data_IF_834857062244
#
_entry.id   IF_834857062244
#
_cell.length_a   1.000
_cell.length_b   1.000
_cell.length_c   1.000
_cell.angle_alpha   90.00
_cell.angle_beta   90.00
_cell.angle_gamma   90.00
#
_symmetry.space_group_name_H-M   'P 1'
#
loop_
_entity.id
_entity.type
_entity.pdbx_description
1 polymer ?
#
# COMPACT_ATOMS: atom_id res chain seq x y z
N UNK A 1 -12.99 -0.35 23.25
CA UNK A 1 -11.66 -0.48 22.78
C UNK A 1 -11.83 0.12 21.79
N UNK A 2 -10.79 1.73 21.47
CA UNK A 2 -10.94 1.94 20.05
C UNK A 2 -10.19 1.63 19.20
N UNK A 3 -10.28 1.87 18.28
CA UNK A 3 -9.68 1.37 16.78
C UNK A 3 -8.21 1.55 16.48
N UNK A 4 -7.42 2.58 17.46
CA UNK A 4 -6.27 3.18 17.37
C UNK A 4 -5.32 1.76 17.10
N UNK A 5 -5.59 0.53 18.42
CA UNK A 5 -4.53 -0.48 18.08
C UNK A 5 -4.70 -1.67 16.74
N UNK A 6 -5.97 -1.25 16.48
CA UNK A 6 -6.43 -2.27 14.72
C UNK A 6 -5.88 -1.57 13.96
N UNK A 7 -5.70 -0.42 13.70
CA UNK A 7 -5.23 0.90 12.87
C UNK A 7 -3.72 0.90 12.67
N UNK A 8 -3.11 0.87 14.09
CA UNK A 8 -1.72 0.66 14.27
C UNK A 8 -1.19 -0.72 13.63
N UNK A 9 -1.65 -1.89 13.54
CA UNK A 9 -1.48 -3.58 13.57
C UNK A 9 -1.51 -3.41 12.38
N UNK A 10 -2.72 -3.00 11.36
CA UNK A 10 -3.02 -2.66 9.85
C UNK A 10 -2.68 -1.94 9.26
N UNK A 11 -1.74 -1.07 9.67
CA UNK A 11 -0.99 0.14 9.06
C UNK A 11 0.57 -0.21 8.89
N UNK A 12 0.82 -1.14 10.20
CA UNK A 12 2.11 -1.34 10.33
C UNK A 12 2.51 -2.90 9.30
N UNK A 13 1.22 -3.51 9.00
CA UNK A 13 1.85 -4.88 8.22
C UNK A 13 1.55 -6.47 9.16
N UNK A 14 1.04 -6.11 10.20
CA UNK A 14 0.85 -6.91 11.36
C UNK A 14 -0.73 -7.26 11.59
N UNK A 15 -1.30 -7.76 10.13
CA UNK A 15 -2.47 -8.12 10.17
C UNK A 15 -3.25 -9.38 10.78
N UNK A 16 -2.58 -10.77 11.36
CA UNK A 16 -2.49 -11.23 12.13
C UNK A 16 -3.13 -10.06 13.88
N UNK A 17 -2.22 -10.04 14.23
CA UNK A 17 -2.68 -8.88 15.76
C UNK A 17 -3.69 -8.37 15.24
N UNK A 18 -4.04 -7.06 14.24
CA UNK A 18 -4.97 -6.56 13.47
C UNK A 18 -6.35 -7.29 13.61
N UNK A 19 -6.40 -8.21 13.33
CA UNK A 19 -7.84 -9.34 13.79
C UNK A 19 -7.56 -9.76 14.91
N UNK A 20 -6.62 -10.22 15.86
CA UNK A 20 -6.79 -10.47 17.04
C UNK A 20 -7.21 -9.07 18.16
N UNK A 21 -6.85 -7.81 17.43
CA UNK A 21 -7.39 -6.78 18.27
C UNK A 21 -9.06 -6.45 17.94
N UNK A 22 -9.39 -6.69 16.84
CA UNK A 22 -10.62 -6.45 16.43
C UNK A 22 -11.34 -7.65 17.06
N UNK A 23 -11.20 -8.35 17.23
CA UNK A 23 -12.28 -9.44 18.27
C UNK A 23 -12.40 -8.69 20.04
N UNK A 24 -11.27 -7.42 20.25
CA UNK A 24 -11.47 -6.91 21.72
C UNK A 24 -12.63 -5.94 21.21
N UNK A 25 -12.56 -5.18 20.03
CA UNK A 25 -13.24 -4.20 19.56
C UNK A 25 -15.01 -4.02 19.52
N UNK A 26 -15.82 -3.61 20.71
CA UNK A 26 -16.87 -3.62 20.84
C UNK A 26 -17.78 -3.63 19.56
N UNK A 27 -18.91 -3.56 19.16
CA UNK A 27 -19.91 -3.45 18.18
C UNK A 27 -20.06 -2.08 17.37
N UNK A 28 -19.43 -0.95 18.23
CA UNK A 28 -19.60 0.40 17.89
C UNK A 28 -19.62 1.17 16.83
N UNK A 29 -18.80 0.50 15.83
CA UNK A 29 -18.32 1.16 14.04
C UNK A 29 -18.29 -0.04 13.41
N UNK A 30 -19.72 -0.15 12.90
CA UNK A 30 -19.85 -1.61 12.41
C UNK A 30 -18.91 -1.72 11.18
N UNK A 31 -19.00 -0.31 10.37
CA UNK A 31 -17.96 -0.56 8.68
C UNK A 31 -16.75 -0.16 9.22
N UNK A 32 -16.33 0.45 9.86
CA UNK A 32 -14.83 0.34 10.04
C UNK A 32 -14.41 -0.87 10.71
N UNK A 33 -14.97 -1.29 11.90
CA UNK A 33 -14.44 -2.68 11.94
C UNK A 33 -15.14 -3.85 10.54
N UNK A 34 -15.74 -4.03 9.96
CA UNK A 34 -15.73 -5.35 8.83
C UNK A 34 -14.27 -4.54 7.52
N UNK A 35 -14.35 -3.16 7.67
CA UNK A 35 -13.53 -2.67 7.18
C UNK A 35 -11.84 -3.76 6.94
N UNK A 36 -11.47 -3.11 8.21
CA UNK A 36 -10.26 -3.85 8.49
C UNK A 36 -10.15 -4.77 9.12
N UNK A 37 -11.65 -5.85 9.57
CA UNK A 37 -11.07 -7.31 9.58
C UNK A 37 -11.24 -7.72 8.24
N UNK A 38 -11.98 -7.21 7.21
CA UNK A 38 -12.05 -8.12 5.24
C UNK A 38 -10.66 -7.65 4.78
N UNK A 39 -10.12 -6.45 5.08
CA UNK A 39 -8.90 -5.90 4.44
C UNK A 39 -7.84 -7.04 4.83
N UNK A 40 -7.82 -7.10 6.33
CA UNK A 40 -6.58 -8.32 6.70
C UNK A 40 -6.46 -9.50 6.64
N UNK A 41 -8.24 -9.74 6.03
CA UNK A 41 -8.22 -11.35 5.75
C UNK A 41 -8.04 -11.38 4.45
N UNK A 42 -8.14 -10.31 3.43
CA UNK A 42 -7.35 -10.29 1.96
C UNK A 42 -5.92 -10.89 2.17
N UNK A 43 -5.45 -9.21 2.75
CA UNK A 43 -3.61 -9.39 2.58
C UNK A 43 -3.67 -11.06 3.03
N UNK A 44 -4.43 -11.96 4.25
CA UNK A 44 -3.52 -13.02 4.70
C UNK A 44 -3.81 -13.91 3.36
N UNK A 45 -5.11 -13.66 2.37
CA UNK A 45 -5.68 -14.49 1.65
C UNK A 45 -6.43 -15.99 2.34
N UNK A 46 -6.94 -15.13 3.43
CA UNK A 46 -8.46 -16.22 4.33
C UNK A 46 -9.43 -15.45 3.94
N UNK A 47 -9.58 -14.85 3.48
CA UNK A 47 -11.36 -14.16 3.05
C UNK A 47 -12.29 -14.70 2.50
N UNK A 48 -13.42 -15.19 3.45
CA UNK A 48 -14.58 -15.54 3.10
C UNK A 48 -15.69 -14.83 2.57
N UNK A 49 -16.42 -14.84 1.52
CA UNK A 49 -17.37 -14.15 1.17
C UNK A 49 -18.35 -14.03 2.01
N UNK A 50 -18.71 -12.80 2.95
CA UNK A 50 -19.91 -12.51 3.94
C UNK A 50 -21.00 -12.92 3.09
N UNK A 51 -22.25 -13.56 3.52
CA UNK A 51 -23.38 -14.36 3.06
C UNK A 51 -24.54 -13.05 3.52
N UNK A 52 -23.74 -12.24 4.40
CA UNK A 52 -24.52 -10.84 4.28
C UNK A 52 -24.82 -9.75 3.44
N UNK A 53 -25.98 -9.25 3.24
CA UNK A 53 -26.12 -8.35 2.17
C UNK A 53 -26.67 -6.85 2.56
N UNK A 54 -25.77 -5.95 3.82
CA UNK A 54 -26.46 -5.17 4.40
C UNK A 54 -24.69 -4.00 4.54
N UNK A 55 -24.48 -3.11 4.41
CA UNK A 55 -23.42 -2.53 4.60
C UNK A 55 -22.46 -2.88 3.23
N UNK A 56 -21.12 -2.57 3.92
CA UNK A 56 -19.66 -2.56 2.55
C UNK A 56 -19.32 -3.69 2.58
N UNK A 57 -20.50 -5.24 2.90
CA UNK A 57 -20.25 -6.55 3.18
C UNK A 57 -19.90 -7.02 1.68
N UNK A 58 -20.88 -6.65 1.28
CA UNK A 58 -20.78 -6.95 -0.63
C UNK A 58 -19.74 -6.15 -1.67
N UNK A 59 -19.48 -4.57 -1.18
CA UNK A 59 -18.90 -4.35 -1.78
C UNK A 59 -17.51 -4.82 -1.64
N UNK A 60 -17.20 -5.44 -0.58
CA UNK A 60 -15.74 -6.17 -0.39
C UNK A 60 -15.83 -7.71 -0.80
N UNK A 61 -17.16 -8.33 -0.78
CA UNK A 61 -17.11 -9.55 -1.95
C UNK A 61 -16.82 -9.40 -3.33
N UNK A 62 -17.41 -7.87 -3.53
CA UNK A 62 -16.96 -7.90 -5.42
C UNK A 62 -15.58 -7.33 -4.91
N UNK A 63 -14.61 -6.95 -4.03
CA UNK A 63 -13.42 -6.09 -4.52
C UNK A 63 -12.66 -7.54 -4.27
N UNK A 64 -12.69 -8.02 -3.47
CA UNK A 64 -12.41 -9.87 -3.09
C UNK A 64 -11.85 -10.25 -4.40
N UNK A 65 -13.23 -10.73 -4.81
CA UNK A 65 -13.10 -10.91 -6.20
C UNK A 65 -11.90 -10.23 -7.70
N UNK A 66 -12.45 -9.03 -7.13
CA UNK A 66 -11.49 -7.97 -8.27
C UNK A 66 -9.91 -8.46 -7.98
N UNK A 67 -9.44 -8.23 -6.74
CA UNK A 67 -8.27 -8.65 -5.95
C UNK A 67 -7.83 -10.12 -6.55
N UNK A 68 -8.77 -10.96 -6.35
CA UNK A 68 -8.38 -12.38 -7.22
C UNK A 68 -8.32 -12.74 -8.54
N UNK A 69 -8.67 -11.54 -9.30
CA UNK A 69 -8.14 -11.24 -11.14
C UNK A 69 -10.03 -11.89 -11.96
N UNK A 70 -10.95 -12.00 -10.63
CA UNK A 70 -11.93 -12.67 -11.63
C UNK A 70 -13.39 -11.85 -11.24
N UNK A 71 -13.32 -10.69 -10.72
CA UNK A 71 -14.33 -9.59 -10.67
C UNK A 71 -14.56 -8.73 -11.82
N UNK A 72 -15.59 -8.16 -12.03
CA UNK A 72 -15.59 -6.88 -12.74
C UNK A 72 -15.98 -5.63 -11.86
N UNK A 73 -15.11 -4.64 -11.85
CA UNK A 73 -15.68 -3.01 -11.77
C UNK A 73 -16.93 -2.54 -11.63
N UNK A 74 -17.81 -2.46 -12.99
CA UNK A 74 -19.65 -2.31 -13.06
C UNK A 74 -19.83 -2.93 -11.61
N UNK A 75 -19.91 -4.33 -11.49
CA UNK A 75 -20.53 -4.78 -10.02
C UNK A 75 -20.14 -4.15 -8.15
N UNK A 76 -18.87 -3.96 -8.34
CA UNK A 76 -18.03 -2.98 -7.17
C UNK A 76 -18.46 -1.73 -7.63
N UNK A 77 -18.81 -0.85 -8.65
CA UNK A 77 -19.69 0.46 -8.69
C UNK A 77 -21.14 0.38 -8.24
N UNK A 78 -21.98 -0.73 -8.52
CA UNK A 78 -23.20 -1.12 -8.27
C UNK A 78 -23.31 -1.16 -6.80
N UNK A 79 -22.35 -2.14 -6.47
CA UNK A 79 -21.91 -2.40 -4.62
C UNK A 79 -22.00 -1.26 -4.33
N UNK A 80 -21.24 -0.62 -4.02
CA UNK A 80 -20.95 1.14 -3.66
C UNK A 80 -21.77 2.22 -3.89
N UNK A 81 -22.49 1.97 -4.72
CA UNK A 81 -23.62 3.46 -5.21
C UNK A 81 -24.67 2.40 -4.21
N UNK A 82 -24.93 1.42 -3.57
CA UNK A 82 -25.83 1.33 -2.93
C UNK A 82 -25.80 1.14 -1.03
N UNK A 83 -24.46 1.66 -0.63
CA UNK A 83 -23.74 2.16 0.30
C UNK A 83 -22.81 3.04 0.19
N UNK A 84 -22.94 4.22 -0.19
CA UNK A 84 -22.00 5.21 -0.30
C UNK A 84 -21.35 5.61 1.10
N UNK A 85 -20.32 5.17 1.48
CA UNK A 85 -19.23 5.80 2.59
C UNK A 85 -17.68 5.81 2.04
N UNK A 86 -16.81 6.48 3.18
CA UNK A 86 -15.56 6.51 2.66
C UNK A 86 -14.95 5.03 2.66
N UNK A 87 -14.76 4.59 3.14
CA UNK A 87 -14.41 3.12 2.92
C UNK A 87 -15.12 2.59 1.98
N UNK A 88 -16.54 2.38 1.19
CA UNK A 88 -16.58 1.68 0.40
C UNK A 88 -16.06 2.30 -1.25
N UNK A 89 -16.12 3.88 -1.05
CA UNK A 89 -15.25 4.78 -2.01
C UNK A 89 -13.58 4.55 -2.30
N UNK A 90 -12.69 3.91 -1.13
CA UNK A 90 -11.73 2.82 -0.77
C UNK A 90 -11.37 2.02 -1.47
N UNK A 91 -12.62 0.96 -1.34
CA UNK A 91 -12.45 0.25 -2.33
C UNK A 91 -12.78 -0.30 -3.92
N UNK A 92 -13.44 1.25 -3.69
CA UNK A 92 -13.88 1.64 -5.52
C UNK A 92 -12.45 1.63 -5.98
N UNK A 93 -12.05 2.72 -5.35
CA UNK A 93 -10.99 3.69 -5.71
C UNK A 93 -9.83 2.75 -5.59
N UNK A 94 -9.34 1.75 -5.01
CA UNK A 94 -8.23 0.74 -5.11
C UNK A 94 -8.69 -0.39 -6.24
N UNK A 95 -9.74 -1.02 -6.89
CA UNK A 95 -10.42 -1.74 -7.64
C UNK A 95 -9.63 -0.65 -9.09
N UNK A 96 -10.17 0.31 -8.96
CA UNK A 96 -9.97 1.18 -10.38
C UNK A 96 -8.29 1.39 -10.48
N UNK A 97 -7.53 1.47 -9.43
CA UNK A 97 -6.07 1.36 -9.43
C UNK A 97 -5.57 0.04 -9.51
N UNK A 98 -5.99 -0.94 -9.40
CA UNK A 98 -5.86 -2.41 -9.34
C UNK A 98 -5.88 -2.50 -11.37
N UNK A 99 -6.85 -1.92 -11.92
CA UNK A 99 -6.98 -2.12 -12.78
C UNK A 99 -6.29 -1.28 -14.28
N UNK A 100 -5.57 -0.22 -13.40
CA UNK A 100 -4.82 0.67 -13.95
C UNK A 100 -5.88 2.57 -14.65
N UNK A 101 -6.73 2.22 -13.53
CA UNK A 101 -7.10 3.77 -14.06
C UNK A 101 -7.08 4.78 -13.11
N UNK A 102 -6.10 4.78 -12.85
CA UNK A 102 -5.46 6.03 -11.55
C UNK A 102 -5.90 7.06 -11.71
N UNK A 103 -6.02 7.29 -12.75
CA UNK A 103 -7.54 8.87 -12.65
C UNK A 103 -8.02 9.08 -12.21
N UNK A 104 -9.21 7.89 -12.90
CA UNK A 104 -10.45 7.98 -11.79
C UNK A 104 -10.68 7.41 -10.39
N UNK A 105 -9.35 6.70 -10.39
CA UNK A 105 -9.48 6.28 -8.87
C UNK A 105 -9.48 7.54 -7.82
N UNK A 106 -8.08 8.80 -8.63
CA UNK A 106 -8.03 9.55 -7.66
C UNK A 106 -9.24 10.71 -7.65
N UNK A 107 -9.94 10.39 -8.54
CA UNK A 107 -11.25 11.54 -8.82
C UNK A 107 -12.44 10.57 -7.72
N UNK A 108 -12.42 9.44 -7.83
CA UNK A 108 -13.06 8.50 -6.68
C UNK A 108 -12.53 9.16 -5.00
N UNK A 109 -11.51 8.97 -5.18
CA UNK A 109 -11.35 9.54 -3.55
C UNK A 109 -11.34 10.89 -3.53
N UNK A 110 -11.20 11.47 -4.49
CA UNK A 110 -11.46 13.52 -4.12
C UNK A 110 -13.12 13.53 -3.82
N UNK A 111 -13.80 13.04 -4.07
CA UNK A 111 -15.31 12.70 -4.15
C UNK A 111 -15.57 12.43 -2.71
N UNK A 112 -15.30 11.45 -2.44
CA UNK A 112 -15.08 11.38 -1.01
C UNK A 112 -14.78 11.98 -0.03
N UNK A 113 -13.80 12.65 -0.16
CA UNK A 113 -13.31 13.48 0.69
C UNK A 113 -13.81 14.77 1.06
N UNK A 114 -14.69 15.14 -0.11
CA UNK A 114 -15.58 16.36 0.10
C UNK A 114 -17.13 16.20 0.50
N UNK A 115 -17.02 14.71 1.21
CA UNK A 115 -18.63 14.00 1.32
C UNK A 115 -18.57 14.73 2.87
N UNK A 116 -19.52 15.33 4.12
CA UNK A 116 -20.14 15.24 5.00
C UNK A 116 -19.83 14.16 6.27
N UNK A 117 -19.14 13.24 5.27
CA UNK A 117 -18.46 11.94 6.45
C UNK A 117 -17.02 11.98 7.23
N UNK A 118 -17.23 12.09 8.36
CA UNK A 118 -16.05 11.99 9.29
C UNK A 118 -15.04 10.16 8.85
N UNK A 119 -16.06 9.46 9.47
CA UNK A 119 -15.29 8.10 9.65
C UNK A 119 -14.83 7.96 7.85
N UNK A 120 -13.72 7.18 8.23
CA UNK A 120 -12.93 6.92 6.97
C UNK A 120 -11.94 7.42 5.72
N UNK A 121 -11.90 8.89 5.93
CA UNK A 121 -11.44 10.21 5.71
C UNK A 121 -10.04 9.96 5.42
N UNK A 122 -9.51 9.62 6.86
CA UNK A 122 -7.93 9.51 6.47
C UNK A 122 -7.35 8.07 5.95
N UNK A 123 -8.04 6.83 5.76
CA UNK A 123 -7.80 6.04 4.71
C UNK A 123 -7.99 6.54 3.34
N UNK A 124 -9.21 7.24 3.19
CA UNK A 124 -9.45 7.51 1.24
C UNK A 124 -8.07 8.74 0.88
N UNK A 125 -7.84 9.55 1.72
CA UNK A 125 -6.61 10.47 1.91
C UNK A 125 -5.19 9.55 1.73
N UNK A 126 -5.31 8.62 2.12
CA UNK A 126 -3.76 8.25 2.07
C UNK A 126 -4.35 7.23 0.81
N UNK A 127 -5.08 6.60 0.70
CA UNK A 127 -5.28 5.83 -0.95
C UNK A 127 -5.12 6.80 -2.37
N UNK A 128 -5.80 8.04 -1.72
CA UNK A 128 -5.25 9.23 -2.80
C UNK A 128 -3.89 9.66 -3.41
N UNK A 129 -3.35 9.26 -1.83
CA UNK A 129 -1.59 10.09 -2.03
C UNK A 129 -1.19 9.05 -2.87
N UNK A 130 -1.32 7.68 -2.18
CA UNK A 130 -0.51 6.77 -2.52
C UNK A 130 -0.98 5.92 -4.72
N UNK A 131 -2.06 6.33 -4.58
CA UNK A 131 -2.47 6.51 -6.20
C UNK A 131 -1.62 7.40 -7.08
N UNK A 132 -1.70 8.31 -6.03
CA UNK A 132 -0.94 9.69 -6.95
C UNK A 132 0.45 9.90 -7.27
N UNK A 133 1.21 9.08 -5.94
CA UNK A 133 2.49 8.99 -6.14
C UNK A 133 3.21 7.84 -7.22
N UNK A 134 1.98 6.57 -6.68
CA UNK A 134 2.45 5.42 -8.19
C UNK A 134 2.32 6.51 -9.33
N UNK A 135 1.67 7.32 -10.14
CA UNK A 135 1.18 7.86 -10.99
C UNK A 135 3.06 7.70 -11.84
N UNK A 136 3.22 7.42 -12.97
CA UNK A 136 4.65 7.34 -13.63
C UNK A 136 4.60 9.04 -14.45
N UNK A 137 3.61 9.55 -14.07
CA UNK A 137 3.89 11.22 -14.70
C UNK A 137 4.75 11.90 -13.62
N UNK A 138 5.16 13.28 -14.61
CA UNK A 138 6.34 14.39 -13.94
C UNK A 138 5.72 14.74 -12.91
N UNK A 139 4.37 14.94 -12.77
CA UNK A 139 3.47 15.72 -11.80
C UNK A 139 2.59 14.61 -10.84
N UNK A 140 3.34 13.69 -10.34
CA UNK A 140 3.15 13.00 -9.02
C UNK A 140 2.82 13.19 -7.92
N UNK A 141 4.45 13.72 -7.47
CA UNK A 141 4.82 14.14 -6.31
C UNK A 141 3.97 15.87 -5.81
N UNK A 142 3.82 16.45 -6.71
CA UNK A 142 3.05 18.11 -6.62
C UNK A 142 1.30 17.68 -6.51
N UNK A 143 1.12 16.40 -7.03
CA UNK A 143 -0.30 16.50 -6.99
C UNK A 143 -0.52 15.42 -5.84
N UNK A 144 0.01 14.82 -5.22
CA UNK A 144 -0.25 13.74 -3.84
C UNK A 144 0.43 14.67 -2.91
N UNK A 145 0.88 15.64 -2.71
CA UNK A 145 1.82 16.92 -1.95
C UNK A 145 0.14 17.78 -1.68
N UNK A 146 -0.35 18.25 -2.75
CA UNK A 146 -1.63 19.20 -2.72
C UNK A 146 -2.52 18.37 -2.28
N UNK A 147 -3.08 16.99 -2.74
CA UNK A 147 -4.04 16.19 -2.13
C UNK A 147 -4.02 15.81 -0.56
N UNK A 148 -2.63 15.79 0.09
CA UNK A 148 -2.20 15.76 1.55
C UNK A 148 -2.22 16.85 1.97
N UNK A 149 -1.74 18.17 1.69
CA UNK A 149 -1.89 20.27 2.50
C UNK A 149 -3.18 20.45 2.20
N UNK A 150 -4.23 19.67 0.82
CA UNK A 150 -5.87 20.29 1.02
C UNK A 150 -6.11 19.92 2.69
N UNK A 151 -6.10 18.04 2.58
CA UNK A 151 -6.99 17.75 3.41
C UNK A 151 -6.40 18.15 5.05
N UNK A 152 -5.25 18.15 5.09
CA UNK A 152 -4.55 18.75 7.00
C UNK A 152 -5.44 19.90 6.64
N UNK A 153 -5.20 20.93 5.90
CA UNK A 153 -5.85 22.29 5.53
C UNK A 153 -7.39 22.50 6.50
N UNK A 154 -8.03 20.97 5.58
CA UNK A 154 -9.86 21.20 5.84
C UNK A 154 -9.77 20.49 7.25
N UNK A 155 -8.72 19.52 7.86
CA UNK A 155 -9.25 18.77 9.03
C UNK A 155 -7.63 19.03 9.96
N UNK A 156 -7.89 20.72 10.39
CA UNK A 156 -6.97 20.84 11.45
C UNK A 156 -6.49 20.07 12.88
N UNK A 157 -7.71 18.99 13.14
CA UNK A 157 -7.44 18.35 14.52
C UNK A 157 -8.13 16.86 13.75
N UNK A 158 -7.27 16.15 13.33
CA UNK A 158 -7.67 14.56 13.23
C UNK A 158 -8.08 13.61 14.58
N UNK A 159 -8.24 12.42 14.50
CA UNK A 159 -8.59 11.88 15.63
C UNK A 159 -6.72 11.20 15.47
N UNK A 160 -6.65 10.57 17.07
CA UNK A 160 -5.18 10.41 17.49
C UNK A 160 -4.87 9.14 16.36
N UNK A 161 -5.90 8.19 16.56
CA UNK A 161 -5.90 6.79 15.64
C UNK A 161 -5.95 7.03 14.18
N UNK A 162 -6.06 8.18 13.87
CA UNK A 162 -5.76 8.48 12.01
C UNK A 162 -4.43 8.76 12.04
N UNK A 163 -3.45 8.81 13.34
CA UNK A 163 -2.22 9.49 13.02
C UNK A 163 -1.06 8.64 12.15
N UNK A 164 -0.98 6.81 12.74
CA UNK A 164 -0.32 6.51 11.69
C UNK A 164 -0.81 6.55 10.30
N UNK A 165 -2.23 6.44 9.91
CA UNK A 165 -2.17 7.06 8.60
C UNK A 165 -2.31 8.25 7.91
N UNK A 166 -2.03 9.03 8.64
CA UNK A 166 -1.50 10.75 7.84
C UNK A 166 -0.11 10.43 7.80
N UNK A 167 0.47 10.18 9.07
CA UNK A 167 2.28 9.99 8.72
C UNK A 167 2.53 9.11 7.51
N UNK A 168 1.46 7.99 7.52
CA UNK A 168 1.99 7.42 5.80
C UNK A 168 1.99 7.92 4.99
N UNK A 169 0.91 8.57 4.81
CA UNK A 169 0.53 9.49 3.48
C UNK A 169 1.52 10.77 3.61
N UNK A 170 1.91 11.35 4.36
CA UNK A 170 3.22 12.14 4.41
C UNK A 170 4.36 11.35 4.16
N UNK A 171 4.63 10.04 4.64
CA UNK A 171 5.92 9.40 4.48
C UNK A 171 6.12 9.10 2.72
N UNK A 172 4.84 8.66 2.22
CA UNK A 172 4.72 8.04 0.78
C UNK A 172 5.20 9.74 -0.37
N UNK A 173 4.35 10.57 0.39
CA UNK A 173 4.81 12.50 -0.32
C UNK A 173 6.50 12.32 -0.39
N UNK A 174 7.00 12.28 1.07
CA UNK A 174 8.24 12.53 1.35
C UNK A 174 9.64 11.85 0.56
N UNK A 175 9.00 10.20 0.41
CA UNK A 175 9.81 9.31 -0.07
C UNK A 175 9.66 9.79 -2.10
N UNK A 176 8.64 10.27 -2.10
CA UNK A 176 8.82 10.16 -3.94
C UNK A 176 9.58 11.81 -4.31
N UNK A 177 9.82 12.70 -3.05
CA UNK A 177 9.64 14.14 -3.05
C UNK A 177 11.65 13.55 -2.92
N UNK A 178 11.93 12.79 -2.25
CA UNK A 178 13.44 12.87 -1.76
C UNK A 178 13.74 13.21 -0.68
N UNK A 179 12.60 13.81 -0.22
CA UNK A 179 12.63 15.28 1.37
C UNK A 179 12.78 13.74 2.57
N UNK A 180 13.61 14.57 3.30
CA UNK A 180 12.98 14.05 5.27
C UNK A 180 14.32 12.67 4.75
N UNK A 181 15.06 12.03 4.06
CA UNK A 181 15.28 10.97 3.67
C UNK A 181 16.27 10.60 5.28
N UNK A 182 16.77 11.41 5.37
CA UNK A 182 17.51 11.65 7.04
C UNK A 182 16.95 12.01 8.29
N UNK A 183 15.82 12.43 7.83
CA UNK A 183 14.77 13.22 8.76
C UNK A 183 14.00 12.23 9.56
N UNK A 184 12.69 13.78 9.20
CA UNK A 184 11.62 13.25 9.74
C UNK A 184 10.86 11.44 8.87
N UNK A 185 10.73 11.26 8.07
CA UNK A 185 11.29 10.03 7.12
C UNK A 185 11.26 9.15 7.41
N UNK A 186 13.20 9.44 7.68
CA UNK A 186 13.65 8.01 8.43
C UNK A 186 13.29 7.54 9.90
N UNK A 187 13.57 8.68 10.28
CA UNK A 187 13.24 8.40 12.09
C UNK A 187 11.39 8.07 12.05
N UNK A 188 10.20 7.44 11.21
CA UNK A 188 9.03 7.01 11.24
C UNK A 188 8.91 6.32 11.31
N UNK A 189 9.74 5.58 10.24
CA UNK A 189 10.17 3.90 9.73
C UNK A 189 11.16 2.89 10.73
N UNK A 190 12.14 4.17 11.27
CA UNK A 190 13.12 3.40 12.28
C UNK A 190 11.98 3.41 13.67
N UNK A 191 11.57 4.03 14.36
CA UNK A 191 10.17 4.29 15.27
C UNK A 191 9.32 2.75 15.03
N UNK A 192 9.02 2.56 13.47
CA UNK A 192 7.60 1.42 13.59
C UNK A 192 8.49 0.19 13.45
N UNK A 193 9.83 0.24 12.65
CA UNK A 193 10.12 -1.05 13.06
C UNK A 193 10.71 -1.31 14.66
N UNK A 194 11.11 -0.87 14.89
CA UNK A 194 11.67 -0.82 16.85
C UNK A 194 10.21 -1.33 17.50
N UNK A 195 8.76 -0.47 17.11
CA UNK A 195 7.66 -0.74 18.21
C UNK A 195 6.38 -1.90 17.14
N UNK A 196 6.66 -1.77 16.34
CA UNK A 196 6.12 -2.45 15.43
C UNK A 196 6.72 -3.56 14.26
N UNK A 197 7.51 -3.97 14.47
CA UNK A 197 8.24 -5.13 13.84
C UNK A 197 7.61 -5.93 12.57
N UNK A 198 7.28 -5.54 11.41
CA UNK A 198 6.99 -6.05 10.22
C UNK A 198 7.65 -6.42 9.07
N UNK A 199 7.41 -7.36 8.15
CA UNK A 199 7.99 -7.19 6.54
C UNK A 199 7.50 -5.80 6.22
N UNK A 200 6.72 -5.39 5.98
CA UNK A 200 6.10 -3.56 5.88
C UNK A 200 7.05 -2.99 6.54
N UNK A 201 7.29 -2.87 7.47
CA UNK A 201 8.00 -1.13 8.19
C UNK A 201 9.78 -1.59 7.83
N UNK A 202 10.03 -3.12 7.91
CA UNK A 202 10.99 -3.22 7.60
C UNK A 202 11.79 -3.18 6.17
N UNK A 203 10.70 -3.34 4.84
CA UNK A 203 10.84 -2.68 3.65
C UNK A 203 10.79 -1.58 3.66
N UNK A 204 10.04 -0.92 4.34
CA UNK A 204 10.46 0.48 4.45
C UNK A 204 11.42 1.26 4.62
N UNK A 205 11.83 0.69 5.67
CA UNK A 205 13.19 1.13 6.35
C UNK A 205 14.36 1.10 5.10
N UNK A 206 14.42 -0.73 4.22
CA UNK A 206 15.23 -0.56 3.68
C UNK A 206 15.18 0.06 2.23
N UNK A 207 14.18 0.60 1.92
CA UNK A 207 13.84 1.81 0.61
C UNK A 207 14.21 3.10 1.12
N UNK A 208 14.67 3.45 2.25
CA UNK A 208 14.79 4.84 2.72
C UNK A 208 16.33 4.34 2.81
N UNK A 209 17.32 3.45 3.17
CA UNK A 209 18.94 2.94 3.36
C UNK A 209 19.08 3.06 1.87
N UNK A 210 18.59 2.19 0.95
CA UNK A 210 18.67 2.20 -0.35
C UNK A 210 18.82 3.85 -1.07
N UNK A 211 17.49 4.66 -0.51
CA UNK A 211 17.89 5.94 -1.22
C UNK A 211 19.31 6.97 -0.64
N UNK A 212 19.33 6.03 0.30
CA UNK A 212 20.80 7.16 0.95
C UNK A 212 21.98 6.47 0.63
N UNK A 213 21.77 5.23 0.00
CA UNK A 213 23.07 4.84 -0.09
C UNK A 213 24.13 3.95 1.00
N UNK A 214 23.34 3.76 2.27
CA UNK A 214 23.11 3.06 3.22
C UNK A 214 23.29 1.54 2.31
N UNK A 215 24.45 0.89 1.79
CA UNK A 215 24.65 -0.46 1.58
C UNK A 215 24.57 -1.69 2.78
N UNK A 216 25.63 -1.19 3.40
CA UNK A 216 25.56 -2.19 4.64
C UNK A 216 24.21 -2.79 5.43
N UNK A 217 23.59 -1.23 5.36
CA UNK A 217 22.26 -1.37 6.59
C UNK A 217 20.76 -1.87 5.99
N UNK A 218 21.14 -1.26 4.85
CA UNK A 218 20.01 -2.30 3.86
C UNK A 218 20.03 -3.72 3.09
N UNK A 219 21.48 -4.58 3.36
CA UNK A 219 21.91 -5.75 3.23
C UNK A 219 21.51 -6.45 4.55
N UNK A 220 21.90 -5.84 5.68
CA UNK A 220 21.30 -6.57 7.25
C UNK A 220 20.24 -7.17 7.19
N UNK A 221 18.98 -5.55 6.50
CA UNK A 221 17.33 -5.87 6.53
C UNK A 221 17.37 -7.25 5.83
N UNK A 222 17.74 -7.25 4.68
CA UNK A 222 17.78 -8.49 3.43
C UNK A 222 18.34 -9.26 4.48
N UNK A 223 19.33 -9.90 5.09
CA UNK A 223 19.71 -10.98 6.17
C UNK A 223 18.74 -11.11 7.40
N UNK A 224 18.59 -10.09 7.76
CA UNK A 224 17.19 -9.96 8.55
C UNK A 224 15.74 -10.95 7.96
N UNK A 225 15.52 -10.33 7.01
CA UNK A 225 14.21 -10.62 6.60
C UNK A 225 14.31 -12.21 6.20
N UNK A 226 15.37 -12.64 5.42
CA UNK A 226 15.92 -14.17 5.35
C UNK A 226 15.80 -14.61 6.25
N UNK A 227 15.89 -14.67 7.26
CA UNK A 227 16.30 -15.71 8.73
C UNK A 227 14.85 -15.84 8.69
N UNK A 228 14.97 -16.98 9.82
CA UNK A 228 14.05 -17.66 10.50
C UNK A 228 12.45 -17.48 11.26
N UNK A 229 13.00 -16.45 12.13
CA UNK A 229 11.97 -15.48 12.43
C UNK A 229 10.97 -15.07 11.50
N UNK A 230 11.66 -14.23 10.34
CA UNK A 230 10.83 -13.62 9.31
C UNK A 230 10.12 -14.67 8.40
N UNK A 231 10.54 -15.64 7.99
CA UNK A 231 10.41 -16.72 6.83
C UNK A 231 9.14 -17.34 7.74
N UNK A 232 9.49 -17.79 9.18
CA UNK A 232 8.33 -18.52 9.81
C UNK A 232 6.99 -17.86 9.44
N UNK A 233 6.72 -16.60 9.11
CA UNK A 233 6.06 -15.43 9.66
C UNK A 233 5.21 -15.64 7.61
N UNK A 234 4.67 -16.97 7.79
CA UNK A 234 4.59 -17.25 5.74
C UNK A 234 3.80 -16.69 4.85
N UNK A 235 2.84 -16.40 5.60
CA UNK A 235 2.05 -15.56 5.04
C UNK A 235 2.40 -13.95 4.88
N UNK A 236 2.48 -13.35 5.82
CA UNK A 236 3.55 -11.87 5.54
C UNK A 236 4.69 -12.32 4.25
N UNK A 237 5.39 -13.57 4.45
CA UNK A 237 6.02 -13.24 3.77
C UNK A 237 6.28 -13.79 2.46
N UNK A 238 4.92 -14.48 2.13
CA UNK A 238 4.48 -14.75 0.94
C UNK A 238 4.29 -13.38 0.21
N UNK A 239 3.36 -12.54 1.04
CA UNK A 239 2.99 -11.10 0.42
C UNK A 239 3.94 -10.58 -0.15
N UNK A 240 4.89 -10.54 1.00
CA UNK A 240 6.07 -9.45 0.35
C UNK A 240 7.64 -9.55 0.26
N UNK A 241 7.47 -10.73 -0.45
CA UNK A 241 8.91 -11.34 -1.05
C UNK A 241 8.93 -11.06 -2.22
N UNK A 242 7.65 -10.63 -3.24
CA UNK A 242 8.35 -9.60 -4.60
C UNK A 242 8.46 -8.15 -3.95
N UNK A 243 8.47 -7.45 -3.43
CA UNK A 243 8.92 -6.42 -3.00
C UNK A 243 10.51 -6.83 -2.19
N UNK A 244 10.37 -7.48 -1.40
CA UNK A 244 11.82 -7.75 -1.26
C UNK A 244 13.05 -8.17 -2.28
N UNK A 245 12.28 -9.33 -3.17
CA UNK A 245 13.46 -9.17 -4.65
C UNK A 245 13.62 -7.78 -5.48
N UNK A 246 12.60 -6.93 -5.33
CA UNK A 246 13.03 -5.62 -6.48
C UNK A 246 13.77 -5.08 -5.53
N UNK A 247 14.06 -4.83 -4.38
CA UNK A 247 14.91 -4.41 -3.34
C UNK A 247 16.23 -4.76 -3.19
N UNK A 248 16.36 -6.00 -3.76
CA UNK A 248 17.19 -6.93 -3.75
C UNK A 248 18.19 -6.82 -5.23
N UNK A 249 17.19 -6.56 -6.15
CA UNK A 249 17.92 -6.35 -7.70
C UNK A 249 18.57 -4.71 -7.40
N UNK A 250 17.74 -3.71 -6.69
CA UNK A 250 18.46 -2.36 -6.36
C UNK A 250 19.77 -2.14 -5.90
N UNK A 251 19.73 -3.45 -4.70
CA UNK A 251 20.87 -3.09 -3.70
C UNK A 251 22.17 -3.69 -4.75
N UNK A 252 22.07 -4.99 -5.06
CA UNK A 252 23.10 -6.08 -5.88
C UNK A 252 23.03 -5.17 -7.02
N UNK A 253 22.35 -4.22 -7.93
CA UNK A 253 23.01 -3.30 -8.62
C UNK A 253 23.26 -2.00 -8.08
N UNK A 254 23.59 -1.55 -7.08
CA UNK A 254 24.36 -0.61 -6.47
C UNK A 254 25.84 -1.04 -5.82
N UNK A 255 25.79 -2.46 -5.75
CA UNK A 255 26.70 -2.99 -5.12
C UNK A 255 27.86 -3.59 -6.43
N UNK A 256 27.13 -2.91 -7.63
CA UNK A 256 27.68 -3.45 -8.87
C UNK A 256 27.81 -5.09 -9.13
N UNK A 257 26.73 -5.80 -8.49
CA UNK A 257 26.57 -7.03 -8.99
C UNK A 257 26.01 -7.13 -10.52
N UNK A 258 25.45 -8.99 -10.32
CA UNK A 258 24.77 -8.94 -11.54
C UNK A 258 23.08 -9.12 -11.07
N UNK A 259 22.06 -9.05 -11.71
CA UNK A 259 20.67 -8.86 -11.15
C UNK A 259 19.67 -9.99 -12.28
N UNK A 260 20.56 -10.47 -13.08
CA UNK A 260 19.86 -11.29 -14.08
C UNK A 260 19.01 -12.26 -13.03
N UNK A 261 19.09 -13.20 -12.21
CA UNK A 261 18.82 -14.07 -11.73
C UNK A 261 17.48 -14.20 -10.51
N UNK A 262 17.82 -12.54 -10.06
CA UNK A 262 16.81 -12.18 -9.34
C UNK A 262 15.87 -11.41 -9.98
N UNK A 263 16.35 -10.95 -11.32
CA UNK A 263 15.18 -10.37 -12.33
C UNK A 263 14.05 -11.93 -12.76
N UNK A 264 14.84 -12.67 -12.99
CA UNK A 264 13.74 -13.54 -13.73
C UNK A 264 13.18 -14.25 -12.45
N UNK A 265 13.39 -14.52 -10.89
CA UNK A 265 13.06 -15.15 -9.88
C UNK A 265 11.81 -14.16 -10.23
N UNK A 266 11.62 -12.39 -10.09
CA UNK A 266 10.55 -11.54 -9.67
C UNK A 266 9.68 -12.12 -10.63
N UNK A 267 10.06 -11.84 -11.98
CA UNK A 267 9.50 -12.37 -13.46
C UNK A 267 8.46 -13.33 -13.07
N UNK A 268 9.24 -14.35 -12.51
CA UNK A 268 8.58 -16.13 -12.29
C UNK A 268 7.18 -15.40 -11.34
N UNK A 269 7.68 -14.95 -10.73
CA UNK A 269 7.17 -14.44 -8.94
C UNK A 269 5.42 -13.96 -9.03
N UNK A 270 6.24 -12.43 -9.63
CA UNK A 270 5.15 -11.62 -10.45
C UNK A 270 5.17 -10.54 -11.09
N UNK A 271 5.07 -11.12 -12.49
CA UNK A 271 5.14 -10.70 -13.77
C UNK A 271 4.67 -9.30 -14.25
N UNK A 272 3.59 -8.63 -13.13
CA UNK A 272 2.91 -7.41 -13.35
C UNK A 272 3.58 -6.55 -12.26
N UNK A 273 4.32 -7.15 -11.04
CA UNK A 273 5.45 -6.03 -10.29
C UNK A 273 6.32 -4.71 -11.24
N UNK A 274 5.51 -3.96 -10.78
CA UNK A 274 6.06 -2.30 -11.22
C UNK A 274 7.48 -2.54 -11.98
N UNK A 275 8.54 -3.11 -11.37
CA UNK A 275 9.72 -3.23 -11.88
C UNK A 275 9.94 -4.02 -13.26
N UNK A 276 9.27 -5.15 -13.03
CA UNK A 276 9.15 -6.06 -14.30
C UNK A 276 8.73 -5.06 -15.01
N UNK A 277 7.32 -4.62 -15.29
CA UNK A 277 6.58 -3.49 -16.31
C UNK A 277 7.71 -2.65 -16.72
N UNK A 278 8.56 -2.22 -16.15
CA UNK A 278 9.16 -0.87 -16.21
C UNK A 278 10.40 -1.51 -17.00
N UNK A 279 11.14 -2.59 -16.50
CA UNK A 279 11.95 -3.36 -17.21
C UNK A 279 11.60 -3.80 -18.64
N UNK A 280 10.42 -4.50 -19.10
CA UNK A 280 10.29 -4.80 -20.63
C UNK A 280 9.72 -3.49 -21.49
N UNK A 281 9.18 -2.26 -20.66
CA UNK A 281 9.38 -1.21 -21.43
C UNK A 281 11.02 -0.77 -21.91
N UNK A 282 11.75 -0.57 -20.88
CA UNK A 282 12.91 -0.41 -21.43
C UNK A 282 13.64 -0.94 -22.52
N UNK A 283 13.66 -2.48 -21.80
CA UNK A 283 13.97 -2.76 -22.97
C UNK A 283 13.56 -2.78 -24.75
N UNK A 284 12.85 -3.00 -24.55
CA UNK A 284 11.84 -2.60 -25.92
C UNK A 284 12.23 -1.29 -26.62
N UNK A 285 11.86 -0.30 -25.87
CA UNK A 285 12.96 1.64 -26.21
C UNK A 285 14.15 1.49 -26.74
N UNK A 286 15.02 0.07 -25.99
CA UNK A 286 16.30 0.10 -26.31
C UNK A 286 16.46 -0.46 -27.62
N UNK A 287 15.97 -1.87 -27.89
CA UNK A 287 15.54 -2.33 -29.08
C UNK A 287 15.31 -0.87 -30.19
N UNK A 288 14.16 -0.58 -30.08
CA UNK A 288 13.33 0.66 -31.09
C UNK A 288 14.85 1.65 -31.38
N UNK A 289 15.81 1.92 -30.79
CA UNK A 289 16.92 2.78 -30.30
C UNK A 289 18.35 2.56 -31.37
N UNK A 290 18.46 0.61 -31.39
CA UNK A 290 18.95 -0.08 -31.83
C UNK A 290 18.75 -0.19 -33.35
N UNK A 291 17.57 -0.24 -33.45
CA UNK A 291 16.76 -0.36 -34.68
C UNK A 291 16.95 0.93 -35.68
N UNK A 292 17.21 2.00 -35.07
CA UNK A 292 16.65 3.19 -35.47
C UNK A 292 18.27 3.28 -36.23
N UNK A 293 19.20 2.85 -35.19
CA UNK A 293 20.94 3.35 -35.58
C UNK A 293 21.68 2.09 -36.10
N UNK A 294 21.05 0.88 -36.30
CA UNK A 294 21.94 -0.10 -36.79
C UNK A 294 21.69 -0.03 -38.25
#
# INVERSE_FOLDING_TARGET
MDLFTVKQQYYSGNYKQALQEIEKVASSDQDAVVFYRAKSLIALGEYEKESSQSGIATAFNTYADIVAGSGSLQDLESAVSSSKSAFSLNLLASAQAIQGQNEDAVKTCLEGLDSNETQGLAELVLLAVQIAVSDSSNRSESTASSILQNFLAAHEEYANEDEIIINLAESCVNFVAGREITGSNFYFYEELCQTLPSWKSQLGLMSLHLQQSHLPEAQAIVDLLESEYYQNQQESARLYTPQLLANKITLTAMQGGRVDELRSQLLELQPEHPLCQNYKINNAKFDEVVAKYA
#
